data_IF_392762255358
#
_entry.id   IF_392762255358
#
_cell.length_a   1.000
_cell.length_b   1.000
_cell.length_c   1.000
_cell.angle_alpha   90.00
_cell.angle_beta   90.00
_cell.angle_gamma   90.00
#
_symmetry.space_group_name_H-M   'P 1'
#
loop_
_entity.id
_entity.type
_entity.pdbx_description
1 polymer ?
#
# COMPACT_ATOMS: atom_id res chain seq x y z
N UNK A 1 0.29 -28.88 10.38
CA UNK A 1 0.99 -27.76 10.35
C UNK A 1 2.35 -28.09 9.80
N UNK A 2 3.13 -28.56 11.19
CA UNK A 2 4.47 -27.90 11.02
C UNK A 2 5.29 -28.79 9.68
N UNK A 3 4.43 -29.96 9.16
CA UNK A 3 4.91 -30.30 7.75
C UNK A 3 5.01 -29.50 6.92
N UNK A 4 3.92 -29.05 6.65
CA UNK A 4 3.25 -27.72 5.60
C UNK A 4 4.41 -26.24 5.51
N UNK A 5 4.41 -26.02 6.98
CA UNK A 5 5.35 -24.77 7.16
C UNK A 5 6.87 -25.98 6.65
N UNK A 6 7.48 -26.66 6.87
CA UNK A 6 8.79 -27.43 6.17
C UNK A 6 8.98 -27.14 4.68
N UNK A 7 7.16 -27.44 4.40
CA UNK A 7 7.34 -27.28 2.44
C UNK A 7 7.78 -26.07 1.80
N UNK A 8 6.62 -25.07 2.93
CA UNK A 8 6.75 -23.48 2.58
C UNK A 8 8.38 -23.57 2.44
N UNK A 9 8.89 -23.79 3.67
CA UNK A 9 10.40 -23.34 3.77
C UNK A 9 11.32 -23.54 3.11
N UNK A 10 11.09 -24.78 2.30
CA UNK A 10 11.74 -25.36 1.46
C UNK A 10 11.61 -24.62 0.14
N UNK A 11 10.53 -24.42 -0.54
CA UNK A 11 10.45 -23.29 -1.70
C UNK A 11 10.45 -21.88 -1.01
N UNK A 12 10.71 -20.86 0.03
CA UNK A 12 11.17 -20.08 0.27
C UNK A 12 12.93 -19.81 0.11
N UNK A 13 13.69 -21.35 0.89
CA UNK A 13 14.95 -21.69 0.11
C UNK A 13 15.28 -21.76 -0.90
N UNK A 14 14.56 -22.05 -2.25
CA UNK A 14 14.74 -22.61 -3.15
C UNK A 14 14.70 -21.30 -4.22
N UNK A 15 13.79 -20.14 -3.72
CA UNK A 15 13.94 -19.06 -4.39
C UNK A 15 14.93 -18.11 -3.78
N UNK A 16 15.64 -18.23 -2.52
CA UNK A 16 16.41 -17.41 -2.13
C UNK A 16 18.06 -17.76 -3.02
N UNK A 17 18.02 -18.91 -3.38
CA UNK A 17 18.96 -19.54 -4.06
C UNK A 17 19.17 -18.73 -5.38
N UNK A 18 17.57 -19.15 -6.07
CA UNK A 18 17.62 -18.25 -7.35
C UNK A 18 17.44 -16.01 -6.91
N UNK A 19 18.35 -16.06 -6.22
CA UNK A 19 18.16 -14.40 -5.86
C UNK A 19 16.32 -13.83 -6.06
N UNK A 20 15.41 -14.77 -5.97
CA UNK A 20 14.01 -14.52 -6.30
C UNK A 20 13.55 -14.48 -4.69
N UNK A 21 14.31 -13.01 -4.25
CA UNK A 21 13.68 -12.80 -2.73
C UNK A 21 12.86 -12.28 -1.63
N UNK A 22 11.59 -11.85 -3.06
CA UNK A 22 10.21 -11.11 -2.51
C UNK A 22 9.36 -12.44 -2.82
N UNK A 23 9.66 -13.66 -3.51
CA UNK A 23 8.91 -15.10 -3.13
C UNK A 23 9.56 -15.72 -2.14
N UNK A 24 10.22 -15.33 -1.97
CA UNK A 24 11.09 -16.43 -0.80
C UNK A 24 10.79 -15.57 0.58
N UNK A 25 10.68 -14.59 0.65
CA UNK A 25 9.75 -13.66 1.47
C UNK A 25 8.73 -14.25 1.86
N UNK A 26 7.93 -13.88 0.76
CA UNK A 26 6.32 -14.75 1.10
C UNK A 26 6.28 -16.26 1.13
N UNK A 27 7.18 -17.16 0.84
CA UNK A 27 7.12 -18.34 1.13
C UNK A 27 7.29 -18.69 2.63
N UNK A 28 8.82 -18.08 3.38
CA UNK A 28 8.90 -18.17 4.58
C UNK A 28 7.81 -17.27 5.63
N UNK A 29 6.87 -16.17 5.01
CA UNK A 29 5.74 -15.60 5.98
C UNK A 29 4.93 -16.55 5.88
N UNK A 30 4.86 -17.96 5.02
CA UNK A 30 3.58 -18.58 4.97
C UNK A 30 4.24 -19.29 5.66
N UNK A 31 5.52 -20.13 6.10
CA UNK A 31 6.30 -21.10 6.70
C UNK A 31 5.92 -20.70 8.58
N UNK A 32 5.89 -19.22 8.54
CA UNK A 32 6.00 -18.57 10.04
C UNK A 32 4.24 -18.35 10.37
N UNK A 33 3.38 -18.32 9.47
CA UNK A 33 2.14 -18.04 9.52
C UNK A 33 1.49 -19.65 10.45
N UNK A 34 2.11 -21.04 9.80
CA UNK A 34 1.95 -22.05 10.01
C UNK A 34 2.52 -22.76 11.14
N UNK A 35 3.59 -22.50 11.41
CA UNK A 35 4.60 -22.46 12.79
C UNK A 35 5.40 -20.93 12.91
N UNK A 36 4.59 -20.07 13.80
CA UNK A 36 5.32 -19.53 14.40
C UNK A 36 6.74 -19.35 14.93
N UNK A 37 6.88 -20.85 15.43
CA UNK A 37 8.25 -21.16 16.00
C UNK A 37 8.99 -21.68 14.99
N UNK A 38 9.28 -21.58 13.95
CA UNK A 38 10.42 -22.37 13.11
C UNK A 38 10.99 -21.66 12.84
N UNK A 39 12.45 -21.74 13.56
CA UNK A 39 13.41 -20.79 13.69
C UNK A 39 14.24 -20.55 12.28
N UNK A 40 14.55 -21.81 11.71
CA UNK A 40 14.87 -21.81 10.55
C UNK A 40 14.32 -20.79 9.23
N UNK A 41 13.13 -20.77 9.13
CA UNK A 41 12.49 -19.57 8.20
C UNK A 41 12.02 -18.44 8.97
N UNK A 42 12.62 -18.32 10.13
CA UNK A 42 12.29 -16.99 10.47
C UNK A 42 13.80 -16.11 10.43
N UNK A 43 14.81 -17.20 10.83
CA UNK A 43 16.43 -16.70 9.90
C UNK A 43 16.35 -16.27 8.41
N UNK A 44 15.56 -17.22 7.69
CA UNK A 44 15.68 -16.70 6.05
C UNK A 44 14.79 -15.59 5.78
N UNK A 45 13.80 -15.44 6.52
CA UNK A 45 13.12 -14.34 6.55
C UNK A 45 13.62 -12.58 7.05
N UNK A 46 14.24 -13.31 8.19
CA UNK A 46 15.02 -12.01 8.57
C UNK A 46 16.41 -11.86 7.53
N UNK A 47 17.00 -12.74 7.07
CA UNK A 47 18.54 -12.16 6.11
C UNK A 47 17.69 -11.41 5.09
N UNK A 48 16.74 -11.64 4.28
CA UNK A 48 15.75 -11.19 3.13
C UNK A 48 15.36 -9.54 3.56
N UNK A 49 14.78 -9.56 4.77
CA UNK A 49 14.82 -7.90 5.07
C UNK A 49 16.57 -7.63 5.44
N UNK A 50 17.54 -8.09 6.11
CA UNK A 50 19.37 -7.02 5.78
C UNK A 50 19.09 -7.62 4.43
N UNK A 51 19.15 -7.82 3.42
CA UNK A 51 19.41 -7.67 1.57
C UNK A 51 18.27 -6.53 1.40
N UNK A 52 16.93 -6.20 2.04
CA UNK A 52 16.65 -5.47 1.23
C UNK A 52 17.29 -3.65 1.87
N UNK A 53 17.74 -3.70 2.85
CA UNK A 53 18.39 -2.56 3.51
C UNK A 53 17.58 -2.23 4.46
N UNK A 54 16.49 -3.08 5.32
CA UNK A 54 15.68 -2.80 6.45
C UNK A 54 16.63 -3.26 7.96
N UNK A 55 17.55 -2.94 8.35
CA UNK A 55 17.99 -3.29 9.66
C UNK A 55 17.48 -3.50 10.77
N UNK A 56 16.28 -2.47 11.35
CA UNK A 56 15.31 -2.55 11.91
C UNK A 56 14.60 -3.43 12.04
N UNK A 57 13.88 -3.84 10.91
CA UNK A 57 13.10 -5.30 10.70
C UNK A 57 13.68 -6.43 10.73
N UNK A 58 15.01 -6.58 10.12
CA UNK A 58 15.77 -7.64 10.58
C UNK A 58 16.38 -7.60 11.84
N UNK A 59 16.89 -7.14 12.95
CA UNK A 59 16.71 -7.08 14.44
C UNK A 59 15.62 -7.02 15.28
N UNK A 60 14.33 -6.65 14.94
CA UNK A 60 13.29 -7.29 15.27
C UNK A 60 13.30 -8.79 15.22
N UNK A 61 13.35 -9.45 13.94
CA UNK A 61 13.32 -10.98 13.93
C UNK A 61 14.19 -11.35 14.75
N UNK A 62 15.44 -11.25 14.92
CA UNK A 62 16.45 -11.34 15.70
C UNK A 62 16.05 -11.54 17.33
N UNK A 63 15.69 -10.43 17.69
CA UNK A 63 14.86 -10.56 18.86
C UNK A 63 14.11 -11.77 19.27
N UNK A 64 12.86 -11.79 18.12
CA UNK A 64 12.37 -12.99 18.27
C UNK A 64 12.77 -14.43 17.97
N UNK A 65 13.80 -14.30 17.09
CA UNK A 65 14.55 -15.93 17.92
C UNK A 65 15.34 -15.91 19.14
N UNK A 66 16.21 -14.94 19.41
CA UNK A 66 16.61 -14.82 20.90
C UNK A 66 15.26 -15.33 21.58
N UNK A 67 14.27 -15.10 22.23
CA UNK A 67 13.28 -15.01 22.63
C UNK A 67 12.55 -16.22 22.78
N UNK A 68 12.53 -17.47 21.34
CA UNK A 68 11.91 -18.56 21.31
C UNK A 68 13.40 -19.67 21.71
N UNK A 69 14.37 -19.28 22.50
CA UNK A 69 15.56 -19.70 23.34
C UNK A 69 16.36 -19.97 22.11
N UNK A 70 17.03 -19.53 20.83
CA UNK A 70 17.88 -19.52 19.72
C UNK A 70 19.52 -19.38 20.97
N UNK A 71 20.12 -20.29 20.98
CA UNK A 71 21.74 -20.57 21.42
C UNK A 71 22.79 -19.52 20.68
N UNK A 72 22.26 -19.49 19.47
CA UNK A 72 23.29 -19.10 18.51
C UNK A 72 24.13 -18.12 19.27
N UNK A 73 24.79 -17.75 19.52
CA UNK A 73 26.15 -16.73 19.63
C UNK A 73 26.00 -15.53 18.53
N UNK A 74 26.07 -15.63 17.60
CA UNK A 74 25.73 -15.13 16.53
C UNK A 74 24.78 -13.70 16.59
N UNK A 75 23.73 -14.29 16.62
CA UNK A 75 22.07 -14.26 17.00
C UNK A 75 22.45 -12.83 17.74
N UNK A 76 22.87 -13.22 18.87
CA UNK A 76 23.28 -12.59 20.14
C UNK A 76 24.45 -11.39 19.77
N UNK A 77 25.29 -11.87 19.43
CA UNK A 77 26.51 -10.28 19.03
C UNK A 77 25.81 -9.33 17.79
N UNK A 78 24.95 -10.09 16.89
CA UNK A 78 24.55 -9.36 16.31
C UNK A 78 23.22 -7.89 16.25
N UNK A 79 22.30 -8.93 17.37
CA UNK A 79 21.10 -8.05 18.12
C UNK A 79 22.04 -6.63 18.41
N UNK A 80 23.12 -7.07 19.82
CA UNK A 80 23.97 -6.12 20.26
C UNK A 80 24.65 -5.18 19.48
N UNK A 81 25.52 -5.19 18.14
CA UNK A 81 25.65 -4.69 17.41
C UNK A 81 24.45 -3.56 16.73
N UNK A 82 23.68 -3.98 16.51
CA UNK A 82 22.02 -3.66 15.73
C UNK A 82 21.52 -2.57 16.55
N UNK A 83 21.41 -3.06 17.64
CA UNK A 83 21.02 -2.26 18.84
C UNK A 83 21.61 -1.08 19.54
N UNK A 84 22.93 -0.86 19.30
CA UNK A 84 23.79 0.13 19.37
C UNK A 84 23.95 0.82 18.04
N UNK A 85 23.52 0.37 16.87
CA UNK A 85 23.99 1.12 15.47
C UNK A 85 22.63 1.66 15.61
N UNK A 86 21.46 1.73 15.97
CA UNK A 86 20.10 1.95 15.81
C UNK A 86 19.74 2.54 17.06
N UNK A 87 20.30 3.19 17.93
CA UNK A 87 20.39 3.83 19.47
C UNK A 87 19.50 4.82 19.07
N UNK A 88 20.10 5.95 18.01
CA UNK A 88 19.85 6.63 17.11
C UNK A 88 18.63 6.98 16.57
N UNK A 89 17.69 6.08 16.09
CA UNK A 89 16.51 5.78 15.60
C UNK A 89 15.46 6.87 15.98
N UNK A 90 14.67 7.34 15.02
CA UNK A 90 13.69 7.93 15.22
C UNK A 90 12.57 7.10 16.04
N UNK A 91 12.07 6.25 15.94
CA UNK A 91 11.25 5.53 16.37
C UNK A 91 11.22 5.02 18.04
N UNK A 92 12.68 5.26 18.63
CA UNK A 92 13.75 5.34 20.12
C UNK A 92 13.07 6.63 20.64
N UNK A 93 13.75 7.52 19.91
CA UNK A 93 13.90 8.94 20.50
C UNK A 93 12.79 9.67 20.10
N UNK A 94 11.43 9.30 19.69
CA UNK A 94 10.02 9.31 20.12
C UNK A 94 9.21 8.17 21.24
N UNK A 95 10.07 7.11 21.58
CA UNK A 95 9.15 6.26 22.26
C UNK A 95 8.08 4.79 21.43
N UNK A 96 7.84 5.35 20.27
CA UNK A 96 7.09 4.49 19.34
C UNK A 96 7.84 3.35 18.99
N UNK A 97 7.24 1.65 19.11
CA UNK A 97 7.05 0.90 18.53
C UNK A 97 6.45 1.04 17.03
N UNK A 98 7.94 1.14 15.64
CA UNK A 98 7.10 1.67 14.64
C UNK A 98 6.38 0.65 13.72
N UNK A 99 6.59 -1.12 14.38
CA UNK A 99 5.84 -1.91 13.60
C UNK A 99 4.63 -2.55 14.39
N UNK A 100 4.41 -1.96 15.02
CA UNK A 100 2.99 -1.94 16.17
C UNK A 100 2.00 -0.51 15.94
N UNK A 101 2.36 0.20 15.21
CA UNK A 101 1.44 1.55 15.00
C UNK A 101 0.62 1.27 14.36
N UNK A 102 -1.07 1.89 15.02
CA UNK A 102 -2.19 1.65 14.42
C UNK A 102 -1.99 2.72 13.10
N UNK A 103 -2.41 2.04 12.02
CA UNK A 103 -2.52 3.08 10.82
C UNK A 103 -3.47 2.97 10.10
N UNK A 104 -4.02 3.80 9.51
CA UNK A 104 -5.74 3.94 8.61
C UNK A 104 -5.34 3.53 7.45
N UNK A 105 -5.61 2.24 6.95
CA UNK A 105 -5.98 1.30 5.63
C UNK A 105 -6.92 1.72 4.82
N UNK A 106 -6.26 1.64 3.63
CA UNK A 106 -7.71 1.77 2.90
C UNK A 106 -8.53 0.17 3.17
N UNK A 107 -9.73 0.42 2.95
CA UNK A 107 -10.66 -0.51 3.20
C UNK A 107 -11.11 -0.78 1.98
N UNK A 108 -11.06 -2.73 1.29
CA UNK A 108 -10.85 -2.90 -0.53
C UNK A 108 -11.57 -4.17 -0.30
N UNK A 109 -12.80 -4.18 -0.28
CA UNK A 109 -13.69 -6.11 -0.24
C UNK A 109 -13.44 -5.89 -2.19
N UNK A 110 -12.96 -7.35 -2.28
CA UNK A 110 -13.09 -8.49 -3.60
C UNK A 110 -13.92 -8.92 -3.80
N UNK A 111 -14.83 -8.52 -4.79
CA UNK A 111 -15.81 -9.67 -5.65
C UNK A 111 -15.27 -9.70 -6.62
N UNK A 112 -16.17 -11.19 -7.59
CA UNK A 112 -16.10 -11.37 -8.72
C UNK A 112 -17.78 -11.66 -9.27
N UNK A 113 -17.84 -11.22 -10.40
CA UNK A 113 -19.42 -11.76 -10.48
C UNK A 113 -19.59 -13.42 -11.20
N UNK A 114 -20.92 -13.44 -10.33
CA UNK A 114 -20.97 -15.02 -10.94
C UNK A 114 -21.34 -15.35 -12.43
N UNK A 115 -21.27 -14.50 -13.24
CA UNK A 115 -21.08 -14.69 -14.79
C UNK A 115 -20.00 -14.49 -15.26
N UNK A 116 -18.85 -13.83 -14.66
CA UNK A 116 -17.79 -12.82 -15.08
C UNK A 116 -16.37 -13.69 -15.36
N UNK A 117 -16.68 -14.89 -15.28
CA UNK A 117 -15.07 -15.84 -15.02
C UNK A 117 -15.60 -17.39 -15.91
N UNK A 118 -14.23 -17.17 -16.73
CA UNK A 118 -14.08 -18.66 -17.60
C UNK A 118 -12.97 -19.63 -16.48
N UNK A 119 -13.49 -20.28 -15.80
CA UNK A 119 -12.44 -21.26 -15.44
C UNK A 119 -13.17 -22.54 -15.49
N UNK A 120 -12.23 -23.38 -15.74
CA UNK A 120 -12.37 -25.43 -15.67
C UNK A 120 -13.52 -25.83 -14.21
N UNK A 121 -12.89 -24.96 -13.21
CA UNK A 121 -14.17 -25.15 -12.13
C UNK A 121 -15.04 -24.10 -11.66
N UNK A 122 -16.00 -23.85 -12.40
CA UNK A 122 -16.50 -22.78 -12.28
C UNK A 122 -17.24 -22.07 -10.57
N UNK A 123 -17.22 -22.91 -9.20
CA UNK A 123 -17.29 -22.58 -8.51
C UNK A 123 -16.25 -22.26 -7.88
N UNK A 124 -14.91 -22.26 -8.27
CA UNK A 124 -13.26 -21.43 -7.78
C UNK A 124 -13.34 -20.10 -8.12
N UNK A 125 -14.13 -19.47 -8.63
CA UNK A 125 -14.03 -18.13 -8.60
C UNK A 125 -14.44 -16.86 -7.46
N UNK A 126 -15.00 -17.57 -6.35
CA UNK A 126 -15.12 -17.30 -5.06
C UNK A 126 -13.56 -17.40 -4.31
N UNK A 127 -13.20 -18.74 -4.56
CA UNK A 127 -12.17 -19.13 -3.79
C UNK A 127 -10.56 -18.36 -4.28
N UNK A 128 -10.91 -18.09 -5.50
CA UNK A 128 -9.43 -17.14 -6.21
C UNK A 128 -10.05 -15.50 -5.88
N UNK A 129 -10.91 -14.86 -5.59
CA UNK A 129 -11.58 -13.71 -5.02
C UNK A 129 -10.99 -13.52 -3.42
N UNK A 130 -10.76 -14.76 -3.02
CA UNK A 130 -10.84 -14.91 -1.45
C UNK A 130 -9.04 -14.88 -1.49
N UNK A 131 -8.30 -15.60 -2.20
CA UNK A 131 -7.34 -15.80 -2.40
C UNK A 131 -6.57 -14.48 -2.64
N UNK A 132 -7.20 -13.86 -3.68
CA UNK A 132 -6.65 -12.35 -3.84
C UNK A 132 -6.65 -11.48 -2.51
N UNK A 133 -7.90 -11.24 -2.24
CA UNK A 133 -8.08 -10.90 -0.61
C UNK A 133 -6.77 -11.02 0.02
N UNK A 134 -6.42 -12.20 0.65
CA UNK A 134 -5.74 -12.97 1.25
C UNK A 134 -3.98 -12.21 0.99
N UNK A 135 -3.88 -12.00 -0.39
CA UNK A 135 -2.46 -11.43 -1.44
C UNK A 135 -2.70 -10.16 -0.74
N UNK A 136 -3.82 -10.18 -0.89
CA UNK A 136 -4.00 -7.48 -0.97
C UNK A 136 -3.98 -7.13 0.41
N UNK A 137 -3.85 -7.80 1.49
CA UNK A 137 -3.99 -7.85 2.82
C UNK A 137 -2.58 -7.65 3.32
N UNK A 138 -1.82 -7.95 2.63
CA UNK A 138 0.04 -8.28 2.95
C UNK A 138 0.20 -7.23 2.87
N UNK A 139 -0.30 -6.14 2.15
CA UNK A 139 0.20 -4.88 2.21
C UNK A 139 -0.69 -3.68 3.57
N UNK A 140 1.04 -3.20 4.29
CA UNK A 140 0.36 -2.71 5.49
C UNK A 140 -0.85 -0.86 4.87
N UNK A 141 -0.90 -0.56 3.74
CA UNK A 141 -2.07 0.56 3.69
C UNK A 141 -3.33 0.15 3.14
N UNK A 142 -3.48 -1.13 2.99
CA UNK A 142 -4.93 -2.04 2.75
C UNK A 142 -5.64 -2.89 3.85
N UNK A 143 -6.82 -3.18 4.14
CA UNK A 143 -7.20 -3.82 4.72
C UNK A 143 -8.25 -4.14 4.17
N UNK A 144 -8.34 -5.53 3.83
CA UNK A 144 -9.89 -6.37 2.95
C UNK A 144 -10.54 -6.87 3.85
N UNK A 145 -12.11 -6.47 4.21
CA UNK A 145 -12.91 -7.04 4.88
C UNK A 145 -13.68 -8.43 4.81
N UNK A 146 -13.63 -8.99 5.74
CA UNK A 146 -14.90 -10.47 4.79
C UNK A 146 -15.92 -10.28 4.21
N UNK A 147 -16.05 -10.34 3.04
CA UNK A 147 -17.15 -10.36 2.45
C UNK A 147 -17.60 -11.52 1.42
N UNK A 148 -18.83 -11.79 1.37
CA UNK A 148 -18.97 -13.06 0.28
C UNK A 148 -18.65 -12.64 -1.07
N UNK A 149 -17.51 -13.01 -1.60
CA UNK A 149 -16.80 -12.65 -2.65
C UNK A 149 -17.66 -13.00 -3.91
N UNK A 150 -18.36 -13.56 -4.25
CA UNK A 150 -19.53 -13.68 -5.27
C UNK A 150 -20.72 -12.78 -5.35
N UNK A 151 -20.62 -12.22 -6.42
CA UNK A 151 -22.09 -11.22 -6.38
C UNK A 151 -22.86 -11.05 -7.71
N UNK A 152 -24.19 -10.92 -7.79
CA UNK A 152 -24.10 -11.40 -9.35
C UNK A 152 -24.44 -10.30 -10.18
N UNK A 153 -23.72 -9.30 -9.68
CA UNK A 153 -23.39 -7.93 -10.85
C UNK A 153 -22.50 -6.53 -9.63
N UNK A 154 -22.25 -5.73 -10.49
CA UNK A 154 -22.02 -4.30 -10.23
C UNK A 154 -22.41 -3.20 -9.08
N UNK A 155 -23.97 -3.53 -9.24
CA UNK A 155 -24.79 -2.64 -8.52
C UNK A 155 -24.81 -3.18 -7.44
N UNK A 156 -24.14 -4.65 -6.97
CA UNK A 156 -24.41 -5.75 -5.83
C UNK A 156 -23.22 -5.26 -5.10
N UNK A 157 -21.99 -5.28 -5.64
CA UNK A 157 -20.88 -4.89 -4.86
C UNK A 157 -20.66 -3.49 -4.71
N UNK A 158 -21.49 -2.64 -5.48
CA UNK A 158 -21.27 -1.18 -5.48
C UNK A 158 -22.01 -0.93 -4.33
N UNK A 159 -23.45 -1.32 -4.22
CA UNK A 159 -24.11 -1.04 -2.78
C UNK A 159 -24.04 -1.68 -1.25
N UNK A 160 -23.40 -2.74 -1.65
CA UNK A 160 -22.64 -3.39 -0.32
C UNK A 160 -21.15 -2.24 0.14
N UNK A 161 -20.41 -1.77 -0.76
CA UNK A 161 -19.63 -1.70 -0.56
C UNK A 161 -19.72 0.02 -0.33
N UNK A 162 -20.78 0.57 -0.26
CA UNK A 162 -21.04 1.96 -0.04
C UNK A 162 -21.80 1.68 1.25
N UNK A 163 -22.59 1.18 1.29
CA UNK A 163 -23.68 0.99 2.82
C UNK A 163 -22.66 0.26 3.51
N UNK A 164 -21.05 -0.13 3.57
CA UNK A 164 -20.45 -0.51 4.79
C UNK A 164 -19.37 0.75 4.94
N UNK A 165 -19.03 1.98 4.27
CA UNK A 165 -18.52 2.98 3.82
C UNK A 165 -17.29 3.03 3.58
N UNK A 166 -16.89 1.62 2.78
CA UNK A 166 -15.80 1.67 2.29
C UNK A 166 -15.00 2.18 1.56
N UNK A 167 -13.56 2.46 1.52
CA UNK A 167 -12.95 3.46 0.52
C UNK A 167 -12.98 2.77 -1.00
N UNK A 168 -12.81 1.69 -1.17
CA UNK A 168 -12.93 1.58 -2.90
C UNK A 168 -13.17 0.04 -2.56
N UNK A 169 -13.77 -0.91 -3.89
CA UNK A 169 -13.71 -1.92 -4.42
C UNK A 169 -13.21 -2.67 -5.53
N UNK A 170 -13.02 -3.83 -5.46
CA UNK A 170 -12.43 -4.43 -6.53
C UNK A 170 -13.36 -5.67 -6.95
N UNK A 171 -13.58 -5.74 -8.81
CA UNK A 171 -14.40 -6.65 -9.16
C UNK A 171 -12.86 -7.68 -9.89
N UNK A 172 -13.09 -9.12 -9.74
CA UNK A 172 -12.00 -9.54 -10.54
C UNK A 172 -12.88 -10.39 -11.12
N UNK A 173 -12.06 -10.76 -12.51
CA UNK A 173 -12.85 -11.82 -13.64
C UNK A 173 -11.35 -12.31 -14.05
N UNK A 174 -11.54 -13.80 -13.88
CA UNK A 174 -10.87 -14.95 -14.50
C UNK A 174 -10.95 -15.62 -16.10
N UNK A 175 -9.99 -15.98 -16.44
CA UNK A 175 -9.85 -16.71 -17.33
C UNK A 175 -8.74 -18.02 -17.66
N UNK A 176 -9.33 -19.22 -17.60
CA UNK A 176 -7.95 -20.14 -17.23
C UNK A 176 -8.33 -20.90 -18.73
N UNK A 177 -7.04 -21.37 -19.37
CA UNK A 177 -6.87 -22.03 -20.75
C UNK A 177 -5.83 -23.36 -20.26
N UNK A 178 -5.63 -23.95 -20.54
CA UNK A 178 -4.70 -25.20 -20.48
C UNK A 178 -3.42 -25.25 -19.93
N UNK A 179 -2.94 -23.73 -20.23
CA UNK A 179 -1.52 -23.97 -20.15
C UNK A 179 -0.96 -22.42 -19.57
N UNK A 180 -2.23 -21.15 -19.41
CA UNK A 180 -2.10 -20.23 -18.95
C UNK A 180 -3.67 -19.58 -18.24
N UNK A 181 -3.06 -18.67 -17.35
CA UNK A 181 -4.22 -17.87 -16.71
C UNK A 181 -4.37 -16.42 -16.71
N UNK A 182 -4.74 -16.06 -17.09
CA UNK A 182 -5.61 -14.57 -16.64
C UNK A 182 -6.65 -13.96 -15.61
N UNK A 183 -6.13 -13.24 -15.68
CA UNK A 183 -6.87 -12.58 -14.75
C UNK A 183 -7.35 -10.52 -14.78
N UNK A 184 -8.17 -10.10 -14.69
CA UNK A 184 -8.49 -8.73 -15.06
C UNK A 184 -8.89 -8.28 -13.33
N UNK A 185 -8.54 -7.40 -13.37
CA UNK A 185 -9.50 -6.15 -11.96
C UNK A 185 -9.93 -5.11 -12.63
N UNK A 186 -11.15 -4.31 -12.06
CA UNK A 186 -11.31 -2.82 -11.92
C UNK A 186 -11.33 -2.72 -10.55
N UNK A 187 -10.84 -1.70 -10.52
CA UNK A 187 -11.05 -0.76 -9.19
C UNK A 187 -11.99 0.24 -9.11
N UNK A 188 -12.78 0.46 -8.13
CA UNK A 188 -13.83 1.65 -8.28
C UNK A 188 -14.04 2.06 -7.03
N UNK A 189 -14.10 3.42 -7.04
CA UNK A 189 -14.50 4.03 -5.87
C UNK A 189 -15.48 3.82 -4.78
N UNK A 190 -15.50 3.57 -3.40
CA UNK A 190 -17.00 2.66 -2.71
C UNK A 190 -18.00 4.36 -3.15
N UNK A 191 -17.81 5.47 -2.82
CA UNK A 191 -18.54 6.37 -2.95
C UNK A 191 -19.21 6.98 -4.08
N UNK A 192 -18.64 6.67 -5.41
CA UNK A 192 -19.22 7.32 -6.38
C UNK A 192 -19.47 5.93 -7.14
N UNK A 193 -19.07 4.83 -6.96
CA UNK A 193 -18.94 3.72 -8.47
C UNK A 193 -18.12 4.05 -9.90
N UNK A 194 -17.35 4.98 -9.61
CA UNK A 194 -16.33 5.55 -10.76
C UNK A 194 -15.49 4.66 -10.37
N UNK A 195 -15.24 4.16 -11.91
CA UNK A 195 -13.99 2.96 -11.78
C UNK A 195 -12.78 3.99 -11.73
N UNK A 196 -11.64 3.47 -10.88
CA UNK A 196 -10.77 4.40 -11.05
C UNK A 196 -9.28 3.21 -11.48
N UNK A 197 -8.97 2.38 -11.68
CA UNK A 197 -7.73 1.90 -12.41
C UNK A 197 -8.65 0.42 -13.15
N UNK A 198 -7.45 -0.32 -14.12
CA UNK A 198 -8.04 -1.45 -14.73
C UNK A 198 -6.75 -1.79 -14.55
N UNK A 199 -6.34 -3.56 -14.03
CA UNK A 199 -5.48 -3.90 -14.12
C UNK A 199 -5.39 -5.22 -15.10
N UNK A 200 -4.60 -6.07 -15.66
CA UNK A 200 -4.68 -7.26 -16.39
C UNK A 200 -3.58 -7.84 -15.96
N UNK A 201 -3.26 -9.27 -15.88
CA UNK A 201 -2.32 -10.05 -15.38
C UNK A 201 -2.66 -11.34 -16.21
N UNK A 202 -1.46 -11.62 -17.25
CA UNK A 202 -1.64 -13.08 -17.86
C UNK A 202 0.10 -13.99 -17.22
N UNK A 203 -0.19 -15.45 -16.82
CA UNK A 203 0.65 -15.94 -15.99
C UNK A 203 0.33 -17.35 -17.04
N UNK A 204 1.96 -17.81 -17.58
CA UNK A 204 1.59 -19.52 -17.75
C UNK A 204 2.64 -20.37 -16.51
N UNK A 205 2.64 -21.46 -16.55
CA UNK A 205 3.52 -22.69 -15.85
C UNK A 205 2.33 -23.09 -14.47
N UNK A 206 3.39 -23.77 -13.70
CA UNK A 206 2.57 -24.36 -12.78
C UNK A 206 2.07 -22.78 -11.57
N UNK A 207 2.88 -21.83 -11.28
CA UNK A 207 2.86 -20.96 -10.34
C UNK A 207 1.97 -19.93 -10.96
N UNK A 208 0.90 -19.99 -12.54
CA UNK A 208 0.46 -19.32 -13.00
C UNK A 208 -0.53 -18.36 -12.29
N UNK A 209 -1.61 -18.86 -11.50
CA UNK A 209 -2.44 -18.03 -10.71
C UNK A 209 -1.76 -17.27 -9.35
N UNK A 210 -1.03 -17.81 -8.73
CA UNK A 210 -0.38 -16.92 -7.74
C UNK A 210 0.00 -16.08 -8.14
N UNK A 211 1.12 -15.79 -9.48
CA UNK A 211 2.12 -14.96 -10.21
C UNK A 211 1.43 -13.78 -10.41
N UNK A 212 -0.11 -14.41 -11.11
CA UNK A 212 -1.08 -12.97 -11.73
C UNK A 212 -1.58 -12.01 -10.40
N UNK A 213 -2.34 -13.44 -10.00
CA UNK A 213 -3.02 -12.62 -8.61
C UNK A 213 -1.53 -11.50 -7.69
N UNK A 214 -0.52 -12.44 -7.64
CA UNK A 214 0.66 -11.46 -7.08
C UNK A 214 1.02 -10.13 -7.74
N UNK A 215 0.67 -10.13 -8.75
CA UNK A 215 1.13 -9.02 -9.67
C UNK A 215 -0.42 -8.19 -9.98
N UNK A 216 -1.42 -8.48 -9.66
CA UNK A 216 -2.55 -7.57 -9.47
C UNK A 216 -2.67 -6.70 -7.91
N UNK A 217 -2.37 -7.52 -7.36
CA UNK A 217 -2.13 -7.06 -6.08
C UNK A 217 -1.47 -6.16 -5.69
N UNK A 218 0.21 -6.54 -6.07
CA UNK A 218 1.00 -4.94 -6.42
C UNK A 218 0.65 -3.63 -6.85
N UNK A 219 0.04 -4.24 -7.91
CA UNK A 219 -0.13 -2.88 -9.03
C UNK A 219 -1.91 -2.07 -8.08
N UNK A 220 -2.56 -3.01 -8.16
CA UNK A 220 -3.81 -2.36 -6.36
C UNK A 220 -2.89 -1.67 -5.41
N UNK A 221 -2.05 -2.24 -4.01
CA UNK A 221 -1.38 -1.31 -3.83
C UNK A 221 -0.97 -0.45 -3.74
N UNK A 222 0.00 0.02 -5.09
CA UNK A 222 0.81 0.83 -5.38
C UNK A 222 0.00 2.11 -6.04
N UNK A 223 -1.02 1.90 -5.96
CA UNK A 223 -2.20 2.93 -6.47
C UNK A 223 -2.46 3.55 -5.17
N UNK A 224 -2.39 3.09 -4.24
CA UNK A 224 -3.08 3.65 -2.34
C UNK A 224 -2.40 5.03 -1.99
N UNK A 225 -2.78 6.17 -2.01
CA UNK A 225 -1.55 7.28 -1.93
C UNK A 225 -1.43 7.15 -0.43
N UNK A 226 0.12 7.51 0.09
CA UNK A 226 0.84 7.63 1.53
C UNK A 226 -0.40 8.48 2.38
N UNK A 227 -0.96 8.10 2.66
CA UNK A 227 -1.68 8.88 3.88
C UNK A 227 -1.08 8.66 5.78
N UNK A 228 -0.03 9.36 5.93
CA UNK A 228 -0.06 8.95 7.72
C UNK A 228 -1.20 10.03 8.42
N UNK A 229 -0.97 9.84 9.91
CA UNK A 229 -1.14 10.66 11.31
C UNK A 229 0.23 11.37 11.90
N UNK A 230 0.12 12.34 12.53
CA UNK A 230 1.01 13.30 13.56
C UNK A 230 0.69 12.66 14.68
N UNK A 231 1.43 11.71 15.18
CA UNK A 231 1.46 11.02 16.37
C UNK A 231 1.81 11.92 17.39
N UNK A 232 2.45 12.37 17.15
CA UNK A 232 3.07 13.16 18.32
C UNK A 232 3.89 14.44 17.95
N UNK A 233 3.81 15.81 18.56
CA UNK A 233 4.20 17.60 18.48
C UNK A 233 4.83 17.60 19.43
N UNK A 234 5.38 17.80 19.43
CA UNK A 234 7.14 18.34 21.07
C UNK A 234 7.49 19.77 20.31
N UNK A 235 6.46 21.36 20.42
CA UNK A 235 7.16 22.83 19.70
C UNK A 235 7.31 22.45 18.63
N UNK A 236 7.91 22.75 17.86
CA UNK A 236 8.19 23.40 16.72
C UNK A 236 8.88 21.70 15.59
N UNK A 237 8.88 20.42 16.62
CA UNK A 237 9.06 18.95 15.84
C UNK A 237 7.38 18.19 16.26
N UNK A 238 7.88 17.10 15.27
CA UNK A 238 7.08 15.93 15.26
C UNK A 238 7.16 14.74 14.85
N UNK A 239 6.41 13.93 14.85
CA UNK A 239 6.90 12.06 14.49
C UNK A 239 5.26 12.00 13.53
N UNK A 240 5.59 11.05 12.89
CA UNK A 240 4.44 10.86 11.49
C UNK A 240 4.35 8.91 11.13
N UNK A 241 3.43 8.85 11.28
CA UNK A 241 3.49 7.39 10.87
C UNK A 241 3.79 6.83 9.70
N UNK A 242 4.68 7.67 8.99
CA UNK A 242 5.14 7.70 7.47
C UNK A 242 6.59 7.22 7.53
N UNK A 243 6.83 6.26 7.11
CA UNK A 243 8.44 6.05 6.39
C UNK A 243 8.93 5.78 5.29
N UNK A 244 9.99 4.76 4.88
CA UNK A 244 10.58 4.60 3.80
C UNK A 244 10.03 3.34 3.07
N UNK A 245 9.49 2.37 4.64
CA UNK A 245 8.36 1.89 3.55
C UNK A 245 7.14 2.71 3.06
N UNK A 246 6.59 3.29 2.70
CA UNK A 246 5.25 4.55 2.32
C UNK A 246 6.26 5.04 1.54
N UNK A 247 7.24 5.35 1.27
CA UNK A 247 8.39 5.98 -0.10
C UNK A 247 8.74 7.21 0.43
N UNK A 248 8.40 8.12 1.42
CA UNK A 248 8.93 9.05 2.15
C UNK A 248 10.45 9.06 1.85
N UNK A 249 10.43 10.06 1.68
CA UNK A 249 12.08 10.57 2.05
C UNK A 249 12.52 11.93 3.15
N UNK A 250 13.83 11.79 3.45
CA UNK A 250 14.63 12.43 4.02
C UNK A 250 14.62 13.72 3.06
N UNK A 251 13.88 15.14 4.07
CA UNK A 251 13.90 16.17 3.15
C UNK A 251 12.34 16.36 2.58
N UNK A 252 11.77 15.57 2.34
CA UNK A 252 9.96 15.43 1.57
C UNK A 252 9.63 16.51 2.89
N UNK A 253 9.11 17.41 1.45
CA UNK A 253 7.85 18.25 2.48
C UNK A 253 6.28 17.84 1.74
N UNK A 254 5.74 17.52 3.07
CA UNK A 254 4.25 16.74 3.40
C UNK A 254 3.47 18.41 4.46
N UNK A 255 2.08 18.09 3.89
CA UNK A 255 1.13 19.03 4.88
C UNK A 255 0.38 18.55 5.71
N UNK A 256 -0.06 19.07 6.71
CA UNK A 256 -1.04 18.74 7.78
C UNK A 256 -2.38 19.03 7.58
N UNK A 257 -3.15 17.84 7.39
CA UNK A 257 -4.96 18.36 7.47
C UNK A 257 -4.81 18.11 8.46
N UNK A 258 -6.44 19.18 8.53
CA UNK A 258 -7.01 18.19 10.23
C UNK A 258 -7.81 17.06 10.18
N UNK A 259 -7.86 16.41 11.30
CA UNK A 259 -8.21 15.09 11.42
C UNK A 259 -10.00 15.03 10.34
N UNK A 260 -9.72 13.94 9.69
CA UNK A 260 -11.40 14.05 8.38
C UNK A 260 -11.37 14.77 7.73
N UNK A 261 -9.90 15.76 7.27
CA UNK A 261 -10.42 17.15 6.12
C UNK A 261 -9.55 16.35 4.90
N UNK A 262 -8.83 14.91 5.00
CA UNK A 262 -8.29 14.35 3.73
C UNK A 262 -9.57 13.22 3.51
N UNK A 263 -10.03 13.18 2.04
CA UNK A 263 -10.59 13.10 1.12
C UNK A 263 -10.07 12.05 -0.16
N UNK A 264 -10.75 11.19 -0.32
CA UNK A 264 -10.24 10.32 -1.44
C UNK A 264 -11.19 11.09 -2.71
N UNK A 265 -10.00 11.31 -4.08
CA UNK A 265 -10.67 11.83 -5.12
C UNK A 265 -11.31 11.17 -5.87
N UNK A 266 -12.66 12.06 -6.68
CA UNK A 266 -13.98 11.47 -7.27
C UNK A 266 -13.50 11.09 -8.40
N UNK A 267 -12.37 11.61 -8.75
CA UNK A 267 -12.14 11.54 -10.77
C UNK A 267 -10.61 10.81 -10.62
N UNK A 268 -10.07 10.01 -9.70
CA UNK A 268 -9.05 9.41 -9.97
C UNK A 268 -8.10 8.70 -8.81
N UNK A 269 -6.99 8.61 -8.83
CA UNK A 269 -6.13 7.37 -7.67
C UNK A 269 -6.21 9.09 -6.89
N UNK A 270 -5.70 8.76 -5.63
CA UNK A 270 -5.45 9.79 -5.05
C UNK A 270 -6.18 10.30 -3.71
N UNK A 271 -5.52 11.45 -3.08
CA UNK A 271 -6.00 12.11 -2.02
C UNK A 271 -7.06 13.91 -1.96
N UNK A 272 -7.37 14.19 -1.59
CA UNK A 272 -7.98 15.92 -1.78
C UNK A 272 -8.64 16.64 -0.56
N UNK A 273 -8.38 17.68 0.15
CA UNK A 273 -8.53 18.28 0.85
C UNK A 273 -8.27 19.57 0.39
N UNK A 274 -9.27 20.18 1.17
CA UNK A 274 -9.81 21.86 0.92
C UNK A 274 -8.30 22.58 2.08
N UNK A 275 -7.82 23.93 1.27
CA UNK A 275 -6.76 24.35 1.75
C UNK A 275 -6.93 24.88 3.17
N UNK A 276 -8.29 25.45 3.40
CA UNK A 276 -8.55 25.67 4.62
C UNK A 276 -8.90 24.66 6.08
N UNK A 277 -8.34 23.21 5.60
CA UNK A 277 -8.44 22.12 6.61
C UNK A 277 -6.45 21.76 6.22
N UNK A 278 -5.92 22.63 5.95
CA UNK A 278 -4.82 22.46 6.32
C UNK A 278 -4.14 23.27 7.12
N UNK A 279 -3.83 22.78 8.23
CA UNK A 279 -3.34 23.44 9.59
C UNK A 279 -1.45 23.45 9.48
N UNK A 280 -0.80 22.67 8.96
CA UNK A 280 0.56 23.12 8.88
C UNK A 280 0.83 22.43 7.59
N UNK A 281 2.64 22.30 7.93
CA UNK A 281 3.57 21.86 6.93
C UNK A 281 4.47 21.07 7.67
N UNK A 282 4.70 19.96 7.25
CA UNK A 282 5.50 18.89 7.77
C UNK A 282 6.77 19.01 6.89
N UNK A 283 8.33 18.95 7.64
CA UNK A 283 9.38 19.01 6.40
C UNK A 283 9.97 17.59 7.69
N UNK A 284 10.38 16.80 6.73
CA UNK A 284 10.96 15.23 6.93
C UNK A 284 12.36 15.65 7.19
N UNK A 285 13.06 15.34 8.69
CA UNK A 285 14.28 15.67 9.09
C UNK A 285 15.12 14.37 9.46
N UNK A 286 14.85 13.31 9.89
CA UNK A 286 14.71 11.75 10.33
C UNK A 286 13.76 10.85 9.78
N UNK A 287 14.58 9.80 9.49
CA UNK A 287 13.18 8.71 8.76
C UNK A 287 13.95 7.49 9.18
N UNK A 288 13.63 6.53 10.08
CA UNK A 288 13.07 5.17 9.90
C UNK A 288 12.19 4.55 8.96
N UNK A 289 11.78 3.10 9.31
CA UNK A 289 11.49 2.18 8.25
C UNK A 289 9.96 2.65 7.79
N UNK A 290 9.52 2.78 9.61
CA UNK A 290 7.68 2.93 9.32
C UNK A 290 7.38 4.19 10.16
N UNK A 291 8.31 5.06 10.45
CA UNK A 291 8.21 6.37 10.99
C UNK A 291 9.28 7.70 10.65
N UNK A 292 8.88 8.71 10.62
CA UNK A 292 9.58 9.53 10.26
C UNK A 292 9.39 10.69 11.50
N UNK A 293 10.59 11.71 11.86
CA UNK A 293 10.23 12.97 12.56
C UNK A 293 10.23 14.46 11.32
N UNK A 294 10.37 15.40 12.11
CA UNK A 294 9.98 16.20 11.10
C UNK A 294 9.82 17.76 11.58
N UNK A 295 10.59 18.95 11.39
CA UNK A 295 10.08 20.03 11.63
C UNK A 295 8.28 20.10 11.47
N UNK A 296 7.66 20.82 11.95
CA UNK A 296 6.43 21.27 12.18
C UNK A 296 6.20 23.05 12.36
N UNK A 297 5.69 23.15 11.18
CA UNK A 297 4.81 24.57 10.88
C UNK A 297 3.58 25.17 10.84
N UNK A 298 3.08 25.53 11.54
CA UNK A 298 1.47 25.91 11.71
C UNK A 298 0.94 27.16 10.46
N UNK A 299 0.03 27.23 9.96
CA UNK A 299 -0.46 27.69 8.97
C UNK A 299 -1.38 28.42 9.14
N UNK A 300 -1.46 29.91 9.70
CA UNK A 300 -2.22 30.96 10.25
C UNK A 300 -1.82 31.32 11.34
N UNK A 301 -2.86 32.57 12.38
CA UNK A 301 -2.53 33.04 13.25
C UNK A 301 -2.14 32.65 14.46
N UNK A 302 -3.19 31.09 14.03
CA UNK A 302 -3.58 30.15 15.66
C UNK A 302 -3.16 28.93 15.18
N UNK A 303 -2.36 28.60 15.95
CA UNK A 303 -1.65 27.76 16.04
C UNK A 303 -2.97 26.04 16.47
N UNK A 304 -3.21 25.15 15.40
CA UNK A 304 -3.99 23.98 15.08
C UNK A 304 -3.84 23.13 14.75
N UNK A 305 -2.56 22.76 15.03
CA UNK A 305 -1.71 21.60 14.69
C UNK A 305 -1.79 20.58 15.71
N UNK A 306 -2.53 18.96 15.71
CA UNK A 306 -3.12 18.43 16.70
C UNK A 306 -2.36 17.17 16.61
N UNK A 307 -2.14 16.39 17.43
CA UNK A 307 -1.58 15.02 17.49
C UNK A 307 -3.01 13.88 16.98
N UNK A 308 -3.16 13.27 15.81
CA UNK A 308 -3.94 12.70 15.11
C UNK A 308 -4.35 13.34 13.85
N UNK A 309 -4.01 14.27 13.69
CA UNK A 309 -3.99 15.43 12.62
C UNK A 309 -3.75 14.48 11.32
N UNK A 310 -4.33 14.86 9.89
CA UNK A 310 -3.61 13.81 8.93
C UNK A 310 -2.33 14.24 7.87
N UNK A 311 -1.77 13.52 7.71
CA UNK A 311 -0.37 14.17 6.62
C UNK A 311 -0.10 13.61 5.55
N UNK A 312 -0.08 14.17 4.88
CA UNK A 312 -0.14 14.01 3.04
C UNK A 312 0.90 14.69 2.13
N UNK A 313 1.10 14.14 1.38
CA UNK A 313 1.84 14.81 -0.12
C UNK A 313 0.70 16.29 -0.29
N UNK A 314 1.31 17.16 -0.22
CA UNK A 314 0.86 18.37 -0.54
C UNK A 314 0.48 17.72 -2.26
N UNK A 315 -0.84 18.58 -2.70
CA UNK A 315 -1.89 18.12 -3.75
C UNK A 315 -0.71 19.00 -5.28
N UNK A 316 -0.77 17.95 -6.33
CA UNK A 316 -0.16 18.26 -7.36
C UNK A 316 -0.33 19.61 -8.20
N UNK A 317 0.39 20.68 -7.88
CA UNK A 317 -0.48 22.22 -8.29
C UNK A 317 -0.76 21.64 -9.88
N UNK A 318 -2.41 22.31 -10.24
CA UNK A 318 -2.93 22.07 -11.25
C UNK A 318 -2.19 22.67 -12.13
N UNK A 319 -1.94 22.11 -13.11
CA UNK A 319 -0.87 22.93 -13.94
C UNK A 319 -1.72 23.68 -14.85
N UNK A 320 -1.70 25.22 -14.99
CA UNK A 320 -2.39 26.26 -15.63
C UNK A 320 -2.64 26.18 -16.24
N UNK A 321 -3.97 26.12 -16.98
CA UNK A 321 -4.48 25.83 -18.41
C UNK A 321 -3.97 26.82 -18.72
N UNK A 322 -2.64 25.93 -20.25
CA UNK A 322 -1.83 26.70 -21.27
C UNK A 322 -2.78 27.09 -21.86
N UNK A 323 -2.97 28.35 -21.30
CA UNK A 323 -3.22 30.07 -22.17
C UNK A 323 -2.87 29.49 -23.77
N UNK A 324 -3.68 28.72 -24.51
CA UNK A 324 -2.73 28.88 -25.77
C UNK A 324 -3.22 29.71 -26.46
N UNK A 325 -2.29 30.45 -27.65
CA UNK A 325 -2.25 31.49 -28.50
C UNK A 325 -3.86 31.77 -28.76
N UNK A 326 -4.63 33.05 -28.09
CA UNK A 326 -6.21 33.54 -28.28
C UNK A 326 -5.94 33.76 -30.34
N UNK A 327 -6.31 32.90 -30.87
CA UNK A 327 -6.16 32.73 -32.23
C UNK A 327 -7.04 33.74 -32.75
N UNK A 328 -7.19 35.28 -32.58
CA UNK A 328 -7.90 35.91 -33.00
C UNK A 328 -8.47 35.73 -34.07
N UNK A 329 -9.72 35.56 -34.29
CA UNK A 329 -10.37 34.94 -35.20
C UNK A 329 -10.77 36.30 -36.69
N UNK A 330 -9.74 36.11 -37.06
CA UNK A 330 -9.64 37.75 -38.07
C UNK A 330 -11.00 38.46 -38.48
N UNK A 331 -11.75 39.26 -38.53
CA UNK A 331 -13.11 40.00 -39.04
C UNK A 331 -13.41 39.12 -39.98
N UNK A 332 -15.33 38.80 -39.98
CA UNK A 332 -15.46 38.54 -40.79
C UNK A 332 -15.69 39.28 -42.04
N UNK A 333 -16.15 40.36 -41.65
CA UNK A 333 -16.44 41.82 -42.48
C UNK A 333 -15.40 41.64 -43.63
N UNK A 334 -14.34 41.31 -43.94
CA UNK A 334 -13.35 41.20 -45.28
C UNK A 334 -13.82 40.32 -45.85
N UNK A 335 -14.69 39.41 -45.89
CA UNK A 335 -15.07 38.34 -47.72
C UNK A 335 -16.21 38.86 -47.96
N UNK A 336 -17.34 39.93 -47.77
CA UNK A 336 -18.35 40.89 -48.60
C UNK A 336 -18.14 41.39 -49.08
N UNK A 337 -17.27 42.09 -49.83
CA UNK A 337 -16.33 42.80 -50.93
C UNK A 337 -15.79 42.28 -51.76
N UNK A 338 -15.65 40.87 -52.09
CA UNK A 338 -15.17 40.51 -53.49
C UNK A 338 -16.14 39.75 -53.77
N UNK A 339 -17.60 40.25 -54.77
CA UNK A 339 -18.24 39.83 -55.87
C UNK A 339 -18.66 41.03 -56.74
N UNK A 340 -18.03 41.22 -57.84
CA UNK A 340 -18.64 42.53 -58.41
C UNK A 340 -17.17 43.28 -59.13
N UNK A 341 -17.37 43.05 -60.12
CA UNK A 341 -15.91 43.30 -61.24
C UNK A 341 -15.13 42.16 -62.69
#
# INVERSE_FOLDING_TARGET
>A
RHAMAGFHFSQGKAFEDRAFLEKALAEYRRALILDPTFADARVGFARIYRSFGFPAKYLSELQVLAKLGSKDTFVSDEIERLTSALSESVSRSWGYDQYNLERARYVVPVYTLAAGSRLRHPLASGDLAGYFGTLLARYDSVSVPDAAPVVAGFDQAFRAARTAGQDYFAILAFDEADRSFSATLDLYLARTGGRIASFAASRTGNDRVRDALMKLASQVAGLMPARGTLLVRKFGQGAIDLGSFQGVKQGDALVIVRKGGVRLRADGPGLAFDDRDVTGDFKVTGLDEAISEGSVTSRGYFDYVNAGDQVVYPLPKAAAPAVGPVQRSGNILTRLFRIGG
#
